data_IF_826865966693
#
_entry.id   IF_826865966693
#
_cell.length_a   1.000
_cell.length_b   1.000
_cell.length_c   1.000
_cell.angle_alpha   90.00
_cell.angle_beta   90.00
_cell.angle_gamma   90.00
#
_symmetry.space_group_name_H-M   'P 1'
#
loop_
_entity.id
_entity.type
_entity.pdbx_description
1 polymer ?
#
# COMPACT_ATOMS: atom_id res chain seq x y z
N UNK A 1 21.96 -13.35 -8.34
CA UNK A 1 20.82 -12.66 -8.54
C UNK A 1 20.72 -11.44 -7.65
N UNK A 2 20.59 -10.21 -7.42
CA UNK A 2 20.25 -9.69 -6.27
C UNK A 2 19.07 -9.20 -6.66
N UNK A 3 17.97 -10.01 -5.98
CA UNK A 3 16.90 -9.98 -5.98
C UNK A 3 16.54 -8.24 -5.36
N UNK A 4 15.81 -7.52 -6.29
CA UNK A 4 15.23 -6.40 -5.80
C UNK A 4 14.18 -6.55 -4.91
N UNK A 5 14.29 -6.00 -3.33
CA UNK A 5 13.46 -6.46 -2.39
C UNK A 5 12.16 -5.48 -2.44
N UNK A 6 11.23 -6.13 -2.98
CA UNK A 6 9.80 -5.42 -3.10
C UNK A 6 8.70 -5.83 -2.40
N UNK A 7 7.46 -4.63 -1.73
CA UNK A 7 6.49 -4.98 -0.93
C UNK A 7 5.89 -6.02 -2.35
N UNK A 8 5.38 -7.52 -1.22
CA UNK A 8 4.37 -7.84 -2.03
C UNK A 8 2.97 -8.17 -1.30
N UNK A 9 1.60 -8.21 -1.75
CA UNK A 9 0.51 -8.48 -0.43
C UNK A 9 -0.28 -9.78 -1.56
N UNK A 10 -0.45 -10.80 -0.66
CA UNK A 10 -1.47 -11.86 -1.09
C UNK A 10 -2.56 -11.51 -0.04
N UNK A 11 -4.21 -11.45 -0.65
CA UNK A 11 -5.43 -11.72 -0.75
C UNK A 11 -5.55 -13.22 -0.57
N UNK A 12 -6.49 -13.63 1.21
CA UNK A 12 -6.99 -15.11 1.87
C UNK A 12 -8.29 -14.89 1.45
N UNK A 13 -9.13 -15.63 1.41
CA UNK A 13 -10.32 -15.80 2.68
C UNK A 13 -9.99 -16.28 3.72
N UNK A 14 -10.87 -15.18 4.94
CA UNK A 14 -10.75 -15.65 5.84
C UNK A 14 -12.12 -15.42 6.92
N UNK A 15 -12.18 -16.36 7.88
CA UNK A 15 -13.23 -16.59 8.60
C UNK A 15 -14.07 -14.80 8.55
N UNK A 16 -15.38 -15.46 8.97
CA UNK A 16 -16.50 -13.91 8.96
C UNK A 16 -15.98 -13.51 10.12
N UNK A 17 -16.34 -11.96 10.71
CA UNK A 17 -16.58 -11.35 11.82
C UNK A 17 -17.64 -11.35 11.73
N UNK A 18 -18.74 -11.13 12.66
CA UNK A 18 -19.90 -10.05 12.87
C UNK A 18 -20.63 -10.83 12.14
N UNK A 19 -20.42 -12.00 11.15
CA UNK A 19 -21.01 -12.07 10.13
C UNK A 19 -20.79 -11.71 8.40
N UNK A 20 -19.94 -10.67 8.85
CA UNK A 20 -18.86 -10.09 7.72
C UNK A 20 -18.08 -10.47 7.21
N UNK A 21 -18.28 -10.87 5.80
CA UNK A 21 -17.19 -11.53 5.13
C UNK A 21 -15.95 -10.75 4.75
N UNK A 22 -14.87 -11.59 6.10
CA UNK A 22 -13.64 -10.77 5.75
C UNK A 22 -12.58 -11.91 4.84
N UNK A 23 -11.43 -10.78 4.39
CA UNK A 23 -10.32 -11.08 3.78
C UNK A 23 -8.89 -11.00 4.47
N UNK A 24 -8.25 -11.81 4.95
CA UNK A 24 -6.88 -12.14 5.06
C UNK A 24 -5.75 -11.60 4.08
N UNK A 25 -4.93 -9.96 4.65
CA UNK A 25 -4.33 -9.89 3.12
C UNK A 25 -2.77 -9.59 3.94
N UNK A 26 -1.59 -10.79 3.34
CA UNK A 26 -0.61 -11.14 3.75
C UNK A 26 -0.02 -10.36 2.63
N UNK A 27 1.02 -9.17 3.54
CA UNK A 27 2.03 -8.47 3.06
C UNK A 27 3.35 -8.48 3.56
N UNK A 28 4.25 -8.92 2.35
CA UNK A 28 5.54 -9.82 2.72
C UNK A 28 6.81 -8.47 2.25
N UNK A 29 7.55 -8.01 2.59
CA UNK A 29 8.29 -7.49 2.64
C UNK A 29 9.26 -7.97 3.43
N UNK A 30 11.01 -8.09 2.44
CA UNK A 30 12.16 -8.67 2.88
C UNK A 30 12.60 -9.32 3.94
N UNK A 31 11.29 -10.60 3.23
CA UNK A 31 10.94 -12.02 4.40
C UNK A 31 10.36 -11.47 5.57
N UNK A 32 10.30 -10.55 6.09
CA UNK A 32 9.41 -10.40 7.01
C UNK A 32 8.03 -10.13 6.46
N UNK A 33 6.69 -10.49 7.28
CA UNK A 33 5.70 -10.94 6.70
C UNK A 33 4.62 -10.25 7.85
N UNK A 34 3.43 -9.50 7.51
CA UNK A 34 2.40 -9.15 8.48
C UNK A 34 1.31 -9.63 7.83
N UNK A 35 -0.19 -9.86 8.82
CA UNK A 35 -1.33 -9.60 8.33
C UNK A 35 -2.15 -9.10 8.36
N UNK A 36 -3.27 -8.23 7.89
CA UNK A 36 -4.46 -7.72 8.26
C UNK A 36 -5.52 -7.94 7.54
N UNK A 37 -6.79 -8.12 8.15
CA UNK A 37 -7.98 -8.29 7.92
C UNK A 37 -9.05 -7.25 7.03
N UNK A 38 -8.89 -7.76 6.46
CA UNK A 38 -10.04 -6.63 5.63
C UNK A 38 -11.58 -6.96 4.79
N UNK A 39 -12.51 -6.08 5.26
CA UNK A 39 -13.80 -6.45 4.65
C UNK A 39 -13.50 -5.80 2.79
N UNK A 40 -15.01 -6.47 2.53
CA UNK A 40 -15.04 -6.18 1.40
C UNK A 40 -15.46 -4.55 1.19
N UNK A 41 -15.79 -4.09 2.42
CA UNK A 41 -16.50 -2.67 2.42
C UNK A 41 -15.12 -2.06 2.27
N UNK A 42 -14.08 -2.15 3.06
CA UNK A 42 -12.77 -1.79 3.00
C UNK A 42 -11.92 -1.62 1.71
N UNK A 43 -12.57 -2.62 1.20
CA UNK A 43 -11.79 -2.40 -0.68
C UNK A 43 -12.78 -1.64 -1.15
N UNK A 44 -13.69 -1.68 -1.47
CA UNK A 44 -14.60 -0.76 -1.83
C UNK A 44 -13.99 1.11 -1.47
N UNK A 45 -13.72 1.41 -0.52
CA UNK A 45 -13.47 2.17 0.23
C UNK A 45 -12.21 2.79 -0.33
N UNK A 46 -11.21 1.78 -0.55
CA UNK A 46 -9.93 2.14 -1.23
C UNK A 46 -10.54 2.40 -2.63
N UNK A 47 -10.95 1.81 -3.67
CA UNK A 47 -11.73 2.08 -5.04
C UNK A 47 -11.83 3.41 -5.40
N UNK A 48 -12.96 3.79 -4.38
CA UNK A 48 -13.52 4.89 -4.37
C UNK A 48 -12.60 6.02 -3.99
N UNK A 49 -11.81 5.81 -3.19
CA UNK A 49 -10.62 7.34 -2.83
C UNK A 49 -9.66 6.82 -4.25
N UNK A 50 -9.12 5.60 -4.57
CA UNK A 50 -8.50 5.82 -5.75
C UNK A 50 -9.52 6.54 -7.33
N UNK A 51 -10.31 6.29 -7.51
CA UNK A 51 -11.56 6.82 -8.09
C UNK A 51 -11.26 8.69 -8.36
N UNK A 52 -11.44 9.11 -6.84
CA UNK A 52 -11.31 10.12 -6.37
C UNK A 52 -10.02 10.96 -6.76
N UNK A 53 -8.88 10.09 -6.33
CA UNK A 53 -7.89 11.08 -6.64
C UNK A 53 -7.71 10.95 -7.87
N UNK A 54 -8.26 9.98 -9.35
CA UNK A 54 -7.86 9.68 -10.52
C UNK A 54 -8.77 11.35 -11.48
N UNK A 55 -9.86 11.39 -10.28
CA UNK A 55 -10.47 12.78 -10.86
C UNK A 55 -10.32 14.21 -10.73
N UNK A 56 -9.57 13.90 -9.36
CA UNK A 56 -8.97 15.28 -8.63
C UNK A 56 -7.38 15.16 -9.98
N UNK A 57 -6.48 14.46 -10.33
CA UNK A 57 -5.58 14.32 -11.17
C UNK A 57 -5.98 14.88 -12.80
N UNK A 58 -6.88 14.53 -13.14
CA UNK A 58 -7.29 14.84 -14.27
C UNK A 58 -8.00 16.51 -14.26
N UNK A 59 -7.86 17.05 -13.50
CA UNK A 59 -8.66 18.42 -12.92
C UNK A 59 -7.27 19.38 -12.50
N UNK A 60 -6.09 19.05 -12.27
CA UNK A 60 -4.91 19.80 -12.19
C UNK A 60 -4.04 20.11 -13.11
N UNK A 61 -3.31 21.11 -13.11
CA UNK A 61 -2.27 21.14 -14.58
C UNK A 61 -0.82 20.64 -13.94
N UNK A 62 -0.62 20.30 -13.17
CA UNK A 62 0.66 19.90 -12.64
C UNK A 62 -0.23 18.67 -11.48
N UNK A 63 -0.39 17.17 -11.92
CA UNK A 63 -0.62 16.36 -10.83
C UNK A 63 0.46 15.38 -10.79
N UNK A 64 0.19 15.06 -9.59
CA UNK A 64 0.69 13.87 -9.02
C UNK A 64 1.18 12.38 -9.70
N UNK A 65 2.55 12.36 -10.75
CA UNK A 65 2.79 11.09 -11.40
C UNK A 65 2.43 10.27 -11.13
N UNK A 66 2.98 9.77 -9.77
CA UNK A 66 2.16 8.02 -9.32
C UNK A 66 0.83 7.72 -9.20
N UNK A 67 -0.02 8.91 -9.05
CA UNK A 67 -1.28 9.18 -8.38
C UNK A 67 -1.95 9.38 -9.75
N UNK A 68 -1.60 9.58 -11.16
CA UNK A 68 -2.11 9.57 -12.21
C UNK A 68 -1.99 8.15 -13.20
N UNK A 69 -1.30 7.65 -12.71
CA UNK A 69 -0.79 5.99 -13.30
C UNK A 69 -1.41 5.15 -12.23
N UNK A 70 -1.24 5.25 -11.36
CA UNK A 70 -2.17 4.20 -10.45
C UNK A 70 -3.72 4.17 -10.15
N UNK A 71 -4.44 5.75 -10.63
CA UNK A 71 -5.18 5.94 -10.49
C UNK A 71 -6.11 5.51 -12.07
N UNK A 72 -5.50 5.72 -13.00
CA UNK A 72 -5.36 5.29 -14.34
C UNK A 72 -6.24 3.80 -14.36
N UNK A 73 -5.67 3.00 -13.66
CA UNK A 73 -6.26 1.41 -13.62
C UNK A 73 -7.63 1.46 -13.84
N UNK A 74 -8.13 0.24 -14.45
CA UNK A 74 -9.15 0.21 -14.42
C UNK A 74 -9.84 -0.78 -13.55
N UNK A 75 -10.73 -0.39 -12.60
CA UNK A 75 -10.74 -0.81 -10.95
C UNK A 75 -11.72 -2.48 -11.55
N UNK A 76 -11.79 -3.67 -12.06
CA UNK A 76 -12.77 -5.05 -12.04
C UNK A 76 -13.84 -4.77 -10.90
N UNK A 77 -14.67 -5.08 -11.15
CA UNK A 77 -15.33 -5.60 -9.84
C UNK A 77 -14.81 -6.24 -8.64
N UNK A 78 -14.22 -5.60 -8.01
CA UNK A 78 -13.54 -6.04 -6.81
C UNK A 78 -14.74 -7.15 -5.52
N UNK A 79 -15.64 -8.68 -5.84
CA UNK A 79 -15.76 -8.97 -5.53
C UNK A 79 -15.66 -10.68 -4.49
N UNK A 80 -14.63 -11.10 -4.64
CA UNK A 80 -14.09 -12.37 -4.40
C UNK A 80 -12.49 -12.31 -4.29
N UNK A 81 -11.82 -12.94 -3.48
CA UNK A 81 -10.35 -13.18 -3.47
C UNK A 81 -9.03 -13.07 -4.60
N UNK A 82 -9.57 -13.44 -5.47
CA UNK A 82 -9.07 -13.09 -6.73
C UNK A 82 -8.66 -12.01 -7.33
N UNK A 83 -10.02 -11.15 -7.56
CA UNK A 83 -10.28 -9.82 -7.67
C UNK A 83 -9.38 -8.92 -7.11
N UNK A 84 -9.60 -9.29 -5.93
CA UNK A 84 -8.85 -8.65 -4.73
C UNK A 84 -7.25 -8.51 -4.79
N UNK A 85 -7.05 -9.84 -4.89
CA UNK A 85 -5.35 -10.35 -5.38
C UNK A 85 -4.76 -9.43 -6.40
N UNK A 86 -5.24 -9.63 -7.40
CA UNK A 86 -5.02 -9.21 -8.99
C UNK A 86 -5.17 -7.21 -8.49
N UNK A 87 -6.40 -6.57 -8.15
CA UNK A 87 -5.98 -4.96 -7.74
C UNK A 87 -4.90 -5.26 -7.20
N UNK A 88 -4.35 -5.56 -5.97
CA UNK A 88 -3.39 -4.90 -5.22
C UNK A 88 -2.31 -5.32 -6.68
N UNK A 89 -1.88 -6.27 -6.58
CA UNK A 89 -0.70 -6.82 -7.97
C UNK A 89 -0.59 -6.17 -8.36
N UNK A 90 -1.82 -5.35 -9.40
CA UNK A 90 -1.83 -4.80 -10.36
C UNK A 90 -1.01 -3.44 -10.05
N UNK A 91 -1.58 -2.66 -9.49
CA UNK A 91 -1.38 -1.16 -8.36
C UNK A 91 0.47 -1.72 -7.99
N UNK A 92 0.48 -2.71 -7.16
CA UNK A 92 2.12 -3.03 -6.37
C UNK A 92 2.93 -3.07 -7.84
N UNK A 93 2.26 -3.48 -9.11
CA UNK A 93 3.20 -3.69 -10.12
C UNK A 93 3.51 -1.98 -10.78
N UNK A 94 3.04 -1.33 -10.42
CA UNK A 94 2.56 -0.12 -11.17
C UNK A 94 3.55 1.13 -10.34
N UNK A 95 3.93 0.69 -9.41
CA UNK A 95 4.48 1.45 -8.10
C UNK A 95 6.01 0.69 -8.18
N UNK A 96 6.25 -0.37 -8.21
CA UNK A 96 7.50 -0.96 -8.20
C UNK A 96 8.40 0.05 -8.85
N UNK A 97 8.52 0.19 -10.59
CA UNK A 97 9.76 1.07 -11.15
C UNK A 97 9.50 2.39 -10.79
N UNK A 98 8.72 2.75 -10.06
CA UNK A 98 8.45 4.75 -9.65
C UNK A 98 9.79 4.80 -8.86
N UNK A 99 10.43 6.01 -9.16
CA UNK A 99 11.35 6.57 -8.17
C UNK A 99 11.17 6.90 -7.25
N UNK A 100 11.86 6.58 -6.01
CA UNK A 100 11.70 6.58 -4.65
C UNK A 100 11.27 8.51 -3.81
N UNK A 101 11.95 9.23 -4.65
CA UNK A 101 11.49 10.27 -4.28
C UNK A 101 10.17 10.74 -5.00
N UNK A 102 9.42 10.25 -6.00
CA UNK A 102 8.36 10.28 -6.42
C UNK A 102 7.57 9.74 -5.49
N UNK A 103 7.45 8.14 -5.11
CA UNK A 103 6.42 7.85 -3.78
C UNK A 103 6.76 8.30 -2.76
N UNK A 104 7.90 9.16 -2.02
CA UNK A 104 7.93 9.26 -1.28
C UNK A 104 7.20 10.94 -0.99
N UNK A 105 7.03 11.76 -2.17
CA UNK A 105 6.36 12.85 -2.51
C UNK A 105 5.08 11.99 -2.68
N UNK A 106 4.28 11.29 -3.12
CA UNK A 106 2.70 10.62 -3.49
C UNK A 106 2.41 10.43 -1.78
N UNK A 107 3.22 9.88 -0.98
CA UNK A 107 3.22 9.99 0.53
C UNK A 107 2.85 10.64 0.88
N UNK A 108 3.33 12.22 0.82
CA UNK A 108 3.64 13.27 1.62
C UNK A 108 1.78 13.58 1.16
N UNK A 109 0.86 13.31 0.75
CA UNK A 109 0.04 13.95 0.80
C UNK A 109 -1.12 12.72 0.34
N UNK A 110 -2.75 13.08 0.53
CA UNK A 110 -3.36 12.05 0.62
C UNK A 110 -3.34 11.35 -0.98
N UNK A 111 -2.31 10.56 -1.55
CA UNK A 111 -2.56 10.38 -2.50
C UNK A 111 -2.59 8.94 -2.57
N UNK A 112 -2.44 8.01 -3.43
CA UNK A 112 -2.56 6.70 -4.03
C UNK A 112 -1.36 5.77 -2.99
N UNK A 113 -0.38 6.29 -3.06
CA UNK A 113 0.67 5.80 -1.66
C UNK A 113 0.37 6.03 -0.24
N UNK A 114 -0.12 7.13 0.34
CA UNK A 114 -0.82 7.24 1.41
C UNK A 114 -2.09 6.20 2.09
N UNK A 115 -3.04 5.82 0.97
CA UNK A 115 -4.15 5.32 0.50
C UNK A 115 -3.85 4.08 1.30
N UNK A 116 -2.46 3.50 0.32
CA UNK A 116 -1.98 2.19 0.26
C UNK A 116 -1.25 1.80 1.45
N UNK A 117 -0.70 2.70 1.80
CA UNK A 117 0.08 2.31 3.31
C UNK A 117 -0.84 2.26 4.31
N UNK A 118 -1.71 2.88 4.53
CA UNK A 118 -3.06 2.79 5.25
C UNK A 118 -3.80 1.47 5.45
N UNK A 119 -4.25 1.25 4.25
CA UNK A 119 -5.17 0.15 4.11
C UNK A 119 -3.97 -1.31 4.50
N UNK A 120 -2.48 -1.45 3.83
CA UNK A 120 -1.89 -2.87 3.91
C UNK A 120 -1.04 -2.38 5.20
N UNK A 121 -1.41 -1.52 6.44
CA UNK A 121 -0.68 -0.84 7.57
C UNK A 121 0.90 -0.93 7.66
N UNK A 122 1.47 -0.02 6.07
CA UNK A 122 2.77 0.10 6.01
C UNK A 122 2.88 1.52 6.68
N UNK A 123 4.34 1.39 7.22
CA UNK A 123 4.68 2.91 7.81
C UNK A 123 5.30 4.04 6.72
N UNK A 124 6.18 3.18 5.67
CA UNK A 124 6.93 3.67 4.83
C UNK A 124 6.79 3.75 3.51
N UNK A 125 6.61 4.69 2.68
CA UNK A 125 5.81 4.57 1.26
C UNK A 125 7.14 3.86 0.61
N UNK A 126 8.47 4.62 0.59
CA UNK A 126 9.89 3.59 0.07
C UNK A 126 9.75 1.97 -0.01
N UNK A 127 8.71 1.28 0.90
CA UNK A 127 8.26 0.10 -0.04
C UNK A 127 7.95 -0.39 -0.71
N UNK A 128 7.13 0.37 -1.60
CA UNK A 128 6.30 0.37 -2.50
C UNK A 128 7.18 0.74 -3.78
N UNK A 129 8.31 0.89 -3.99
CA UNK A 129 9.51 0.99 -5.30
C UNK A 129 10.65 -0.52 -4.67
N UNK A 130 11.29 -0.46 -6.22
CA UNK A 130 12.45 -1.18 -6.15
C UNK A 130 13.02 -0.78 -4.39
N UNK A 131 13.90 -1.32 -3.88
CA UNK A 131 15.10 -0.95 -2.69
C UNK A 131 16.19 -0.80 -3.32
N UNK A 132 16.95 -0.40 -3.62
CA UNK A 132 18.43 0.35 -3.73
C UNK A 132 19.02 -0.47 -2.44
N UNK A 133 20.51 -0.77 -2.07
CA UNK A 133 20.53 -1.09 -1.41
C UNK A 133 21.12 0.06 -0.12
N UNK A 134 21.12 1.35 -0.77
CA UNK A 134 21.32 2.46 0.17
C UNK A 134 20.21 3.12 0.99
N UNK A 135 19.20 2.66 0.22
CA UNK A 135 17.48 3.12 0.64
C UNK A 135 17.23 1.61 1.91
N UNK A 136 17.99 0.63 1.95
CA UNK A 136 17.86 -0.34 2.42
C UNK A 136 18.24 0.13 3.86
N UNK A 137 19.98 0.59 3.52
CA UNK A 137 20.25 0.86 5.19
C UNK A 137 19.01 2.53 5.61
N UNK A 138 18.88 3.04 5.21
CA UNK A 138 18.03 4.05 5.46
C UNK A 138 16.69 3.59 6.07
N UNK A 139 16.02 2.39 5.98
CA UNK A 139 14.66 2.11 6.16
C UNK A 139 15.46 0.76 7.37
N UNK A 140 16.71 0.65 7.73
CA UNK A 140 17.00 -0.33 8.38
C UNK A 140 17.01 0.37 10.07
N UNK A 141 16.27 -0.67 11.30
CA UNK A 141 15.89 -0.04 12.12
C UNK A 141 17.34 0.30 13.24
N UNK A 142 18.60 0.75 12.81
CA UNK A 142 19.55 1.13 12.72
C UNK A 142 19.67 2.70 13.67
N UNK A 143 19.30 3.58 13.03
CA UNK A 143 19.18 5.05 13.42
C UNK A 143 18.22 5.99 13.54
N UNK A 144 17.13 5.17 14.23
CA UNK A 144 16.30 6.37 15.13
C UNK A 144 16.57 6.27 16.43
N UNK A 145 17.87 7.07 16.82
CA UNK A 145 17.70 7.01 18.57
C UNK A 145 17.26 8.20 18.15
N UNK A 146 16.16 9.29 18.89
CA UNK A 146 15.35 9.77 19.54
C UNK A 146 14.34 9.91 19.78
N UNK A 147 13.95 9.63 21.06
CA UNK A 147 12.62 9.25 21.96
C UNK A 147 11.55 9.68 21.47
N UNK A 148 10.03 9.36 21.46
CA UNK A 148 9.28 9.15 22.53
C UNK A 148 8.61 8.16 23.32
N UNK A 149 8.90 7.79 24.44
CA UNK A 149 8.84 7.05 25.89
C UNK A 149 6.93 7.40 25.71
N UNK A 150 6.09 6.80 25.42
CA UNK A 150 4.72 6.74 26.08
C UNK A 150 4.13 5.55 25.63
N UNK A 151 4.26 4.94 26.74
CA UNK A 151 2.59 4.19 27.52
C UNK A 151 1.99 3.49 26.62
N UNK A 152 1.78 1.86 26.84
CA UNK A 152 1.40 0.79 26.71
C UNK A 152 -0.22 1.12 28.30
N UNK A 153 -1.19 1.06 27.44
CA UNK A 153 -2.40 0.02 28.09
C UNK A 153 -2.50 -0.03 27.25
N UNK A 154 -2.86 -2.25 28.67
CA UNK A 154 -3.68 -2.98 28.12
C UNK A 154 -5.06 -2.46 29.04
N UNK A 155 -5.72 -2.45 27.75
CA UNK A 155 -7.26 -3.26 27.96
C UNK A 155 -8.18 -3.99 26.66
#
# INVERSE_FOLDING_TARGET
MQGSCTLSAHVLEAHALGGTKMFEVKVMCKGKSSTVYKSKEDFKSVLDMFRLVGAMCRSKKDPCGVCAECSATPFSRVCDEESLDDFLGEVLAKLRPAEPNAIEQCSSHRGVVQILMDFLSVRHGKYFCELTPELEEELSPTNQNQGVDVDHPIL
#
